data_IF_466603254710
#
_entry.id   IF_466603254710
#
_cell.length_a   1.000
_cell.length_b   1.000
_cell.length_c   1.000
_cell.angle_alpha   90.00
_cell.angle_beta   90.00
_cell.angle_gamma   90.00
#
_symmetry.space_group_name_H-M   'P 1'
#
loop_
_entity.id
_entity.type
_entity.pdbx_description
1 polymer ?
#
# COMPACT_ATOMS: atom_id res chain seq x y z
N UNK A 1 26.11 4.80 11.13
CA UNK A 1 25.47 5.16 10.00
C UNK A 1 26.17 3.95 8.94
N UNK A 2 26.91 3.69 8.90
CA UNK A 2 27.45 2.85 7.90
C UNK A 2 26.89 1.39 8.30
N UNK A 3 26.80 0.95 9.46
CA UNK A 3 26.20 -0.17 9.82
C UNK A 3 24.79 -0.25 9.69
N UNK A 4 23.87 1.16 9.73
CA UNK A 4 22.28 1.31 10.12
C UNK A 4 22.39 0.76 8.23
N UNK A 5 22.70 2.17 7.38
CA UNK A 5 22.70 1.85 5.85
C UNK A 5 23.08 1.21 5.30
N UNK A 6 24.11 0.37 5.82
CA UNK A 6 25.01 -0.90 5.08
C UNK A 6 23.85 -2.23 5.23
N UNK A 7 23.62 -2.47 6.38
CA UNK A 7 22.27 -3.56 6.75
C UNK A 7 21.15 -3.05 5.84
N UNK A 8 20.89 -1.83 5.97
CA UNK A 8 19.45 -1.69 4.95
C UNK A 8 19.55 -1.62 3.29
N UNK A 9 20.74 -0.96 3.10
CA UNK A 9 21.31 -1.74 1.60
C UNK A 9 21.80 -3.26 0.95
N UNK A 10 22.41 -4.06 2.21
CA UNK A 10 22.49 -5.47 1.93
C UNK A 10 21.03 -6.05 1.67
N UNK A 11 19.92 -5.74 2.96
CA UNK A 11 18.58 -6.20 2.58
C UNK A 11 17.65 -5.85 1.44
N UNK A 12 17.93 -4.40 0.80
CA UNK A 12 17.06 -4.32 -0.39
C UNK A 12 17.60 -5.26 -1.60
N UNK A 13 19.24 -5.25 -1.49
CA UNK A 13 19.93 -5.81 -2.59
C UNK A 13 19.47 -7.09 -2.60
N UNK A 14 19.80 -7.99 -1.28
CA UNK A 14 19.18 -9.32 -1.10
C UNK A 14 17.89 -9.49 -1.59
N UNK A 15 16.52 -8.70 -1.31
CA UNK A 15 15.49 -8.27 -1.66
C UNK A 15 15.44 -8.27 -3.53
N UNK A 16 15.78 -6.84 -4.22
CA UNK A 16 16.07 -7.09 -5.57
C UNK A 16 16.39 -8.29 -6.38
N UNK A 17 18.06 -9.51 -5.32
CA UNK A 17 18.64 -10.04 -6.11
C UNK A 17 17.16 -11.17 -5.47
N UNK A 18 16.79 -11.70 -5.30
CA UNK A 18 15.99 -12.84 -5.19
C UNK A 18 14.56 -12.14 -5.87
N UNK A 19 13.74 -11.11 -6.10
CA UNK A 19 13.19 -10.53 -7.20
C UNK A 19 12.84 -11.38 -8.51
N UNK A 20 14.67 -10.68 -8.91
CA UNK A 20 14.69 -10.65 -10.16
C UNK A 20 15.24 -12.45 -10.68
N UNK A 21 15.87 -13.61 -9.22
CA UNK A 21 16.03 -14.57 -9.72
C UNK A 21 13.89 -15.53 -9.60
N UNK A 22 13.31 -14.83 -9.45
CA UNK A 22 11.74 -15.33 -9.42
C UNK A 22 10.91 -14.76 -10.43
N UNK A 23 11.47 -13.56 -11.23
CA UNK A 23 10.91 -13.07 -12.70
C UNK A 23 9.86 -13.95 -13.35
N UNK A 24 8.84 -13.25 -13.09
CA UNK A 24 7.32 -13.79 -13.89
C UNK A 24 7.36 -13.21 -14.77
N UNK A 25 7.07 -13.33 -15.83
CA UNK A 25 7.04 -12.52 -17.18
C UNK A 25 5.50 -12.20 -17.06
N UNK A 26 5.29 -10.89 -17.20
CA UNK A 26 4.02 -10.29 -17.25
C UNK A 26 3.84 -9.71 -18.11
N UNK A 27 3.47 -10.21 -19.22
CA UNK A 27 2.78 -9.12 -20.67
C UNK A 27 1.89 -9.04 -20.94
N UNK A 28 0.56 -8.81 -20.15
CA UNK A 28 -0.91 -8.56 -20.24
C UNK A 28 -1.57 -8.08 -19.06
N UNK A 29 -2.63 -7.12 -19.04
CA UNK A 29 -3.02 -6.39 -18.00
C UNK A 29 -4.10 -7.00 -17.07
N UNK A 30 -4.42 -8.44 -17.42
CA UNK A 30 -5.44 -9.39 -16.55
C UNK A 30 -4.13 -9.49 -15.41
N UNK A 31 -2.74 -9.91 -15.99
CA UNK A 31 -1.99 -10.66 -15.05
C UNK A 31 -1.53 -9.57 -13.76
N UNK A 32 -1.36 -8.03 -14.60
CA UNK A 32 -1.09 -7.10 -13.76
C UNK A 32 -1.66 -6.72 -12.94
N UNK A 33 -2.81 -6.52 -12.74
CA UNK A 33 -3.90 -6.33 -12.24
C UNK A 33 -5.02 -7.00 -11.59
N UNK A 34 -4.91 -8.71 -11.69
CA UNK A 34 -5.96 -9.54 -11.25
C UNK A 34 -5.17 -10.84 -10.87
N UNK A 35 -3.57 -10.48 -11.47
CA UNK A 35 -2.79 -11.90 -10.92
C UNK A 35 -3.30 -13.05 -11.87
N UNK A 36 -4.38 -12.50 -13.26
CA UNK A 36 -5.08 -13.69 -13.77
C UNK A 36 -6.16 -14.37 -12.81
N UNK A 37 -6.34 -14.28 -11.46
CA UNK A 37 -7.14 -14.98 -10.47
C UNK A 37 -6.37 -15.87 -10.11
N UNK A 38 -5.52 -16.13 -10.32
CA UNK A 38 -4.17 -17.53 -10.05
C UNK A 38 -4.10 -17.51 -8.31
N UNK A 39 -3.65 -15.97 -8.11
CA UNK A 39 -2.96 -15.99 -6.58
C UNK A 39 -4.16 -17.29 -5.41
N UNK A 40 -3.73 -17.98 -4.49
CA UNK A 40 -3.76 -18.72 -4.01
C UNK A 40 -5.17 -17.54 -2.41
N UNK A 41 -6.06 -18.11 -1.74
CA UNK A 41 -6.50 -17.15 -0.24
C UNK A 41 -5.30 -16.71 0.58
N UNK A 42 -4.09 -17.92 0.66
CA UNK A 42 -2.70 -17.11 1.33
C UNK A 42 -2.68 -16.10 1.30
N UNK A 43 -2.22 -15.95 -0.34
CA UNK A 43 -1.39 -14.78 -0.90
C UNK A 43 -2.65 -13.64 -1.25
N UNK A 44 -3.57 -13.95 -1.27
CA UNK A 44 -4.52 -12.67 -1.14
C UNK A 44 -4.29 -12.27 0.19
N UNK A 45 -4.62 -12.49 1.30
CA UNK A 45 -4.40 -12.57 2.48
C UNK A 45 -3.06 -11.73 2.89
N UNK A 46 -1.75 -12.27 2.45
CA UNK A 46 -0.72 -11.19 2.83
C UNK A 46 -0.26 -10.25 1.91
N UNK A 47 -1.09 -9.98 1.00
CA UNK A 47 -1.45 -8.76 -0.22
C UNK A 47 -1.99 -7.80 0.72
N UNK A 48 -3.11 -8.00 1.35
CA UNK A 48 -3.97 -7.49 1.97
C UNK A 48 -3.89 -7.20 3.38
N UNK A 49 -2.98 -7.83 4.40
CA UNK A 49 -1.77 -7.24 5.11
C UNK A 49 -1.36 -6.38 5.17
N UNK A 50 0.31 -6.82 3.98
CA UNK A 50 0.52 -5.54 3.41
C UNK A 50 0.18 -4.10 3.28
N UNK A 51 -0.96 -4.29 2.71
CA UNK A 51 -1.54 -3.01 1.86
C UNK A 51 -2.18 -2.25 3.04
N UNK A 52 -3.06 -2.98 4.10
CA UNK A 52 -3.62 -2.51 5.25
C UNK A 52 -2.51 -1.82 6.43
N UNK A 53 -1.29 -2.68 6.93
CA UNK A 53 -0.49 -2.44 7.71
C UNK A 53 0.77 -1.85 6.72
N UNK A 54 0.82 -1.07 6.32
CA UNK A 54 2.31 -0.39 5.67
C UNK A 54 2.92 0.46 7.22
N UNK A 55 4.17 1.06 6.75
CA UNK A 55 5.38 1.19 7.65
C UNK A 55 4.75 2.42 8.51
N UNK A 56 3.58 3.20 7.39
CA UNK A 56 4.02 4.85 8.19
C UNK A 56 2.00 4.37 9.11
N UNK A 57 1.78 3.71 8.98
CA UNK A 57 0.53 3.18 10.12
C UNK A 57 1.31 2.30 10.95
N UNK A 58 2.23 2.36 11.13
CA UNK A 58 3.09 1.95 12.84
C UNK A 58 3.67 3.08 13.19
N UNK A 59 4.06 4.19 12.26
CA UNK A 59 5.03 5.22 12.64
C UNK A 59 3.65 6.35 13.24
N UNK A 60 2.73 5.93 12.52
CA UNK A 60 1.45 7.68 12.82
C UNK A 60 0.65 7.24 14.33
N UNK A 61 0.35 5.63 14.07
CA UNK A 61 -0.74 4.87 15.40
C UNK A 61 0.26 4.99 16.33
N UNK A 62 1.66 4.51 16.41
CA UNK A 62 2.63 4.32 17.18
C UNK A 62 3.03 5.71 17.99
N UNK A 63 2.67 6.57 17.32
CA UNK A 63 3.15 8.14 17.12
C UNK A 63 2.03 8.93 18.39
N UNK A 64 0.96 8.08 17.80
CA UNK A 64 -0.60 8.76 18.33
C UNK A 64 -0.70 8.11 19.83
N UNK A 65 0.14 6.87 19.65
CA UNK A 65 -0.19 6.07 21.40
C UNK A 65 0.76 6.80 21.86
N UNK A 66 1.72 7.10 21.65
CA UNK A 66 2.69 7.35 22.42
C UNK A 66 2.24 8.75 22.69
N UNK A 67 1.54 9.85 22.32
CA UNK A 67 1.18 10.97 22.50
C UNK A 67 -0.29 10.88 23.14
N UNK A 68 -1.31 10.50 22.87
CA UNK A 68 -2.80 10.39 23.75
C UNK A 68 -3.16 9.19 24.27
N UNK A 69 -2.19 7.87 24.42
CA UNK A 69 -2.55 6.67 25.16
C UNK A 69 -3.66 5.79 24.09
N UNK A 70 -4.83 5.40 25.31
CA UNK A 70 -5.83 4.99 24.70
C UNK A 70 -7.04 5.28 23.87
N UNK A 71 -6.61 6.73 23.35
CA UNK A 71 -7.15 7.06 22.57
C UNK A 71 -6.98 6.44 21.19
N UNK A 72 -5.39 6.80 20.92
CA UNK A 72 -5.13 5.69 19.84
C UNK A 72 -5.46 3.92 19.60
N UNK A 73 -6.07 3.54 20.22
CA UNK A 73 -6.52 2.27 20.12
C UNK A 73 -8.38 2.05 19.43
N UNK A 74 -8.52 3.75 18.67
CA UNK A 74 -9.59 3.47 17.62
C UNK A 74 -9.50 2.80 16.16
N UNK A 75 -8.15 3.13 16.63
CA UNK A 75 -7.61 2.20 15.35
C UNK A 75 -8.13 0.56 14.61
N UNK A 76 -7.65 0.06 15.85
CA UNK A 76 -8.13 -1.60 16.07
C UNK A 76 -9.76 -1.76 16.02
N UNK A 77 -10.83 -0.79 16.55
CA UNK A 77 -11.93 -0.89 16.63
C UNK A 77 -12.50 -0.69 15.27
N UNK A 78 -12.05 0.14 14.24
CA UNK A 78 -12.82 1.13 13.01
C UNK A 78 -11.87 -0.42 11.81
N UNK A 79 -10.56 -0.45 12.04
CA UNK A 79 -9.68 -1.61 11.34
C UNK A 79 -10.88 -3.02 11.62
N UNK A 80 -11.19 -3.66 12.23
CA UNK A 80 -11.63 -4.69 12.98
C UNK A 80 -13.10 -4.40 12.51
N UNK A 81 -14.36 -3.32 12.00
CA UNK A 81 -14.94 -3.36 11.45
C UNK A 81 -15.21 -3.41 10.55
N UNK A 82 -14.00 -2.73 9.35
CA UNK A 82 -13.84 -2.31 8.11
C UNK A 82 -13.87 -3.89 7.46
N UNK A 83 -12.52 -4.70 7.94
CA UNK A 83 -12.13 -5.84 7.60
C UNK A 83 -13.43 -6.78 7.58
N UNK A 84 -14.96 -6.70 8.50
CA UNK A 84 -15.93 -7.57 9.02
C UNK A 84 -16.71 -6.92 6.91
N UNK A 85 -16.68 -5.59 7.32
CA UNK A 85 -17.46 -5.03 5.92
C UNK A 85 -16.69 -5.77 4.76
N UNK A 86 -15.72 -5.63 4.86
CA UNK A 86 -15.02 -6.10 3.02
C UNK A 86 -15.30 -7.71 3.15
N UNK A 87 -14.88 -8.40 4.22
CA UNK A 87 -15.28 -9.97 4.07
C UNK A 87 -16.76 -10.34 3.50
N UNK A 88 -17.37 -9.70 4.00
CA UNK A 88 -19.19 -9.55 3.77
C UNK A 88 -19.19 -8.89 2.41
N UNK A 89 -18.35 -8.19 1.79
CA UNK A 89 -18.57 -7.98 0.35
C UNK A 89 -17.66 -8.78 -0.91
N UNK A 90 -16.64 -8.91 0.29
CA UNK A 90 -15.86 -9.95 -1.03
C UNK A 90 -16.21 -11.26 -1.62
N UNK A 91 -16.88 -11.75 -1.70
CA UNK A 91 -17.77 -12.92 -2.25
C UNK A 91 -18.21 -12.54 -3.50
N UNK A 92 -19.61 -11.42 -3.10
CA UNK A 92 -19.70 -10.62 -4.13
C UNK A 92 -19.47 -9.99 -4.96
N UNK A 93 -18.24 -9.08 -4.76
CA UNK A 93 -17.10 -8.13 -5.62
C UNK A 93 -16.73 -9.50 -6.26
N UNK A 94 -15.88 -10.61 -5.54
CA UNK A 94 -15.12 -11.80 -6.47
C UNK A 94 -16.33 -12.45 -7.92
N UNK A 95 -17.41 -12.71 -7.45
CA UNK A 95 -18.38 -13.38 -8.63
C UNK A 95 -18.86 -12.50 -8.92
N UNK A 96 -18.93 -11.10 -9.27
CA UNK A 96 -19.52 -10.13 -10.48
C UNK A 96 -17.75 -9.77 -10.98
N UNK A 97 -16.81 -9.51 -10.18
CA UNK A 97 -15.45 -9.54 -11.31
C UNK A 97 -15.86 -10.61 -11.97
N UNK A 98 -15.20 -12.07 -12.06
CA UNK A 98 -15.81 -12.80 -12.48
C UNK A 98 -16.64 -12.75 -13.44
N UNK A 99 -17.63 -12.60 -13.51
CA UNK A 99 -19.01 -13.18 -14.99
C UNK A 99 -18.57 -11.62 -15.70
N UNK A 100 -18.24 -10.18 -14.94
CA UNK A 100 -18.33 -8.90 -16.34
C UNK A 100 -16.88 -8.78 -16.28
N UNK A 101 -15.67 -9.85 -16.18
CA UNK A 101 -13.91 -9.95 -16.20
C UNK A 101 -13.65 -8.34 -15.94
N UNK A 102 -14.59 -7.31 -14.57
CA UNK A 102 -14.06 -6.73 -14.08
C UNK A 102 -12.62 -6.25 -13.32
N UNK A 103 -11.34 -5.21 -13.71
CA UNK A 103 -10.57 -5.62 -12.94
C UNK A 103 -10.00 -4.77 -12.58
N UNK A 104 -10.96 -3.53 -11.81
CA UNK A 104 -10.68 -2.00 -11.05
C UNK A 104 -12.16 -1.61 -10.72
N UNK A 105 -12.67 -1.32 -9.07
CA UNK A 105 -13.36 -0.91 -8.48
C UNK A 105 -13.80 0.00 -9.09
N UNK A 106 -13.54 1.24 -10.17
CA UNK A 106 -14.33 1.95 -10.76
C UNK A 106 -14.91 1.26 -12.12
N UNK A 107 -14.83 0.17 -12.63
CA UNK A 107 -15.33 -0.92 -13.39
C UNK A 107 -16.91 -1.25 -13.04
N UNK A 108 -16.56 -1.94 -11.24
CA UNK A 108 -17.84 -2.15 -10.64
C UNK A 108 -18.91 -1.14 -10.72
N UNK A 109 -18.17 0.05 -10.62
CA UNK A 109 -19.53 1.05 -10.15
C UNK A 109 -20.03 1.53 -12.19
N UNK A 110 -19.09 1.09 -13.02
CA UNK A 110 -19.61 1.52 -14.07
C UNK A 110 -20.59 0.68 -14.86
N UNK A 111 -20.55 -0.79 -14.26
CA UNK A 111 -21.30 -1.67 -14.27
C UNK A 111 -22.38 -1.58 -13.52
N UNK A 112 -22.50 -1.20 -12.05
CA UNK A 112 -24.15 -0.62 -11.47
C UNK A 112 -24.88 0.41 -11.87
N UNK A 113 -23.96 0.85 -12.53
CA UNK A 113 -24.94 2.54 -12.52
C UNK A 113 -24.96 2.65 -14.32
N UNK A 114 -24.02 1.75 -15.25
CA UNK A 114 -24.41 1.46 -16.72
C UNK A 114 -23.68 2.80 -17.36
N UNK A 115 -22.89 3.59 -16.73
CA UNK A 115 -22.18 4.89 -17.29
C UNK A 115 -21.01 5.04 -17.26
N UNK A 116 -20.36 5.28 -18.37
CA UNK A 116 -18.96 5.53 -18.51
C UNK A 116 -18.05 6.83 -17.80
N UNK A 117 -18.92 7.60 -16.89
CA UNK A 117 -18.77 8.72 -17.15
C UNK A 117 -18.32 8.77 -14.98
N UNK A 118 -19.53 7.75 -14.93
CA UNK A 118 -19.08 7.23 -13.11
C UNK A 118 -18.04 6.52 -12.86
N UNK A 119 -17.89 5.48 -13.69
CA UNK A 119 -16.33 5.24 -14.21
C UNK A 119 -15.21 5.89 -14.18
N UNK A 120 -15.28 7.19 -14.46
CA UNK A 120 -14.10 7.96 -15.04
C UNK A 120 -14.20 8.92 -14.01
N UNK A 121 -14.75 9.55 -13.21
CA UNK A 121 -15.39 10.45 -11.79
C UNK A 121 -14.80 9.53 -10.83
N UNK A 122 -15.46 8.46 -10.53
CA UNK A 122 -15.29 7.30 -9.69
C UNK A 122 -13.01 6.82 -9.59
N UNK A 123 -12.58 6.88 -10.79
CA UNK A 123 -11.23 6.73 -10.77
C UNK A 123 -10.57 7.74 -10.30
N UNK A 124 -10.87 9.16 -11.10
CA UNK A 124 -10.09 10.00 -10.30
C UNK A 124 -10.18 10.14 -9.10
N UNK A 125 -11.37 10.46 -8.42
CA UNK A 125 -11.35 10.11 -6.65
C UNK A 125 -11.03 9.41 -6.42
N UNK A 126 -10.46 8.12 -6.82
CA UNK A 126 -9.55 6.98 -6.14
C UNK A 126 -8.22 7.61 -6.06
N UNK A 127 -7.66 7.84 -7.59
CA UNK A 127 -6.50 8.30 -7.94
C UNK A 127 -6.14 9.42 -6.67
N UNK A 128 -7.27 10.49 -6.87
CA UNK A 128 -6.48 11.83 -5.51
C UNK A 128 -6.71 11.58 -4.66
N UNK A 129 -7.78 10.35 -3.39
CA UNK A 129 -7.78 10.12 -2.81
C UNK A 129 -6.38 9.23 -1.75
N UNK A 130 -5.73 8.41 -2.98
CA UNK A 130 -4.68 7.70 -2.67
C UNK A 130 -3.15 8.78 -2.11
N UNK A 131 -3.45 9.93 -2.79
CA UNK A 131 -1.90 11.13 -2.69
C UNK A 131 -1.31 11.32 -1.12
N UNK A 132 -2.58 11.86 -0.44
CA UNK A 132 -2.42 12.25 0.97
C UNK A 132 -1.94 10.64 1.49
N UNK A 133 -1.82 9.66 1.26
CA UNK A 133 -1.63 8.22 2.00
C UNK A 133 -0.09 7.94 1.76
N UNK A 134 -0.08 8.25 -0.22
CA UNK A 134 1.62 8.17 -0.89
C UNK A 134 2.26 9.49 0.21
N UNK A 135 2.36 10.62 0.46
CA UNK A 135 2.48 11.80 0.97
C UNK A 135 2.85 11.04 2.53
N UNK A 136 2.32 10.91 3.42
CA UNK A 136 2.44 10.18 4.43
C UNK A 136 2.92 8.97 4.38
N UNK A 137 3.35 8.18 3.93
CA UNK A 137 4.30 7.01 3.19
C UNK A 137 5.59 7.75 2.98
N UNK A 138 5.57 8.94 2.19
CA UNK A 138 6.90 9.20 2.21
C UNK A 138 7.37 9.92 3.63
N UNK A 139 6.49 10.98 3.99
CA UNK A 139 7.12 11.51 5.26
C UNK A 139 7.36 9.97 6.31
N UNK A 140 6.86 9.32 6.47
CA UNK A 140 7.74 8.08 7.70
C UNK A 140 8.32 7.44 7.11
N UNK A 141 8.94 7.49 6.27
CA UNK A 141 9.96 6.95 5.28
C UNK A 141 11.26 7.57 5.70
N UNK A 142 10.65 9.16 5.46
CA UNK A 142 11.51 10.55 6.39
C UNK A 142 12.31 10.05 7.35
N UNK A 143 11.05 10.25 8.08
CA UNK A 143 11.36 10.30 10.14
C UNK A 143 11.88 9.21 9.86
N UNK A 144 12.61 7.86 9.49
CA UNK A 144 12.86 6.30 9.72
C UNK A 144 14.02 6.52 9.25
N UNK A 145 14.47 7.69 8.11
CA UNK A 145 15.57 7.92 7.41
C UNK A 145 16.46 8.85 8.44
N UNK A 146 15.96 9.61 9.46
CA UNK A 146 16.52 10.54 10.32
C UNK A 146 16.83 9.53 11.66
N UNK A 147 15.90 9.14 12.20
CA UNK A 147 16.18 8.24 13.42
C UNK A 147 17.57 6.87 12.40
N UNK A 148 17.63 6.01 12.07
CA UNK A 148 18.62 5.70 11.02
C UNK A 148 20.29 6.51 11.11
N UNK A 149 20.08 7.55 10.28
CA UNK A 149 21.33 8.56 10.77
C UNK A 149 21.58 8.92 11.83
N UNK A 150 20.83 8.33 13.49
CA UNK A 150 21.38 8.49 14.84
C UNK A 150 21.60 10.25 14.67
N UNK A 151 20.52 10.78 13.97
CA UNK A 151 20.45 12.72 14.57
C UNK A 151 21.37 13.08 13.76
N UNK A 152 22.05 12.38 12.46
CA UNK A 152 22.94 13.03 11.65
C UNK A 152 22.21 13.59 10.58
N UNK A 153 20.75 13.38 10.22
CA UNK A 153 20.16 14.36 9.11
C UNK A 153 19.24 14.80 9.81
N UNK A 154 19.36 16.17 9.06
CA UNK A 154 17.55 16.83 9.40
C UNK A 154 16.22 16.02 8.93
N UNK A 155 15.25 16.03 9.00
CA UNK A 155 14.02 15.92 8.34
C UNK A 155 14.14 15.78 7.08
N UNK A 156 13.88 17.61 6.99
CA UNK A 156 14.36 17.78 5.44
C UNK A 156 15.85 17.28 4.59
N UNK A 157 16.56 17.36 5.23
CA UNK A 157 17.75 16.28 4.53
C UNK A 157 17.30 14.97 3.98
N UNK A 158 17.03 14.23 4.90
CA UNK A 158 16.36 12.71 4.48
C UNK A 158 15.50 12.83 3.93
N UNK A 159 14.17 13.47 3.49
CA UNK A 159 13.07 13.52 2.49
C UNK A 159 13.50 14.32 1.06
N UNK A 160 14.70 14.88 0.99
CA UNK A 160 15.37 15.24 0.39
C UNK A 160 16.24 14.02 -0.69
N UNK A 161 17.16 13.68 0.08
CA UNK A 161 17.81 12.14 -0.33
C UNK A 161 17.19 11.01 -0.96
N UNK A 162 15.63 11.04 -0.48
CA UNK A 162 14.67 10.05 -0.97
C UNK A 162 13.94 10.73 -2.34
N UNK A 163 14.18 11.70 -2.13
CA UNK A 163 13.32 12.43 -3.53
C UNK A 163 14.38 12.24 -4.63
N UNK A 164 15.68 12.54 -4.28
CA UNK A 164 16.75 12.25 -5.36
C UNK A 164 17.01 10.70 -5.87
N UNK A 165 16.40 10.09 -4.51
CA UNK A 165 17.02 8.37 -5.54
C UNK A 165 16.02 7.56 -6.10
N UNK A 166 14.39 8.51 -5.49
CA UNK A 166 13.42 7.72 -6.33
C UNK A 166 13.28 8.31 -7.60
N UNK A 167 13.14 9.95 -7.79
CA UNK A 167 12.88 10.73 -9.20
C UNK A 167 13.77 10.50 -9.99
N UNK A 168 14.81 9.51 -9.99
CA UNK A 168 16.21 9.76 -10.94
C UNK A 168 16.22 8.43 -11.46
#
# INVERSE_FOLDING_TARGET
MFITFGMVVIFFLALVVLLQRIQIDDSTFSTYAVGNRAFDAKFQAMSFLNTWYPGAMFTAFGGMAAASGAISFYVLSYSLLTVMLMYVMAKTVWTWGKAFDLKTQPDLFALRFDSRHIRTIAAIIGIVSGIPWLVLGMQALGEMFKYLSLGALSFSQSVNSLKAVIFH
#
